data_IF_660106914876
#
_entry.id   IF_660106914876
#
_cell.length_a   1.000
_cell.length_b   1.000
_cell.length_c   1.000
_cell.angle_alpha   90.00
_cell.angle_beta   90.00
_cell.angle_gamma   90.00
#
_symmetry.space_group_name_H-M   'P 1'
#
loop_
_entity.id
_entity.type
_entity.pdbx_description
1 polymer ?
#
# COMPACT_ATOMS: atom_id res chain seq x y z
N UNK A 1 -28.43 -0.58 8.62
CA UNK A 1 -27.47 -0.79 7.88
C UNK A 1 -26.74 0.78 7.84
N UNK A 2 -25.63 0.76 8.91
CA UNK A 2 -24.83 2.34 8.37
C UNK A 2 -24.08 1.97 7.62
N UNK A 3 -24.43 2.96 6.28
CA UNK A 3 -23.95 3.06 4.96
C UNK A 3 -23.15 4.37 3.91
N UNK A 4 -23.44 5.17 4.94
CA UNK A 4 -22.73 6.33 4.74
C UNK A 4 -21.92 7.18 5.50
N UNK A 5 -20.83 7.84 5.31
CA UNK A 5 -20.17 8.46 5.99
C UNK A 5 -19.28 9.43 5.16
N UNK A 6 -18.10 9.83 5.70
CA UNK A 6 -16.99 11.05 5.14
C UNK A 6 -16.14 9.95 3.42
N UNK A 7 -16.74 10.66 2.87
CA UNK A 7 -15.62 10.80 1.42
C UNK A 7 -15.09 12.12 1.16
N UNK A 8 -14.10 12.15 0.86
CA UNK A 8 -12.95 13.40 -0.02
C UNK A 8 -13.58 13.83 -1.07
N UNK A 9 -13.59 15.68 -1.42
CA UNK A 9 -14.54 16.18 -2.30
C UNK A 9 -13.86 15.89 -3.72
N UNK A 10 -12.72 15.07 -4.02
CA UNK A 10 -12.56 14.73 -5.39
C UNK A 10 -13.21 13.52 -5.52
N UNK A 11 -13.64 12.82 -4.72
CA UNK A 11 -14.52 11.69 -4.89
C UNK A 11 -16.14 12.07 -4.86
N UNK A 12 -16.63 12.72 -4.93
CA UNK A 12 -17.80 13.48 -4.65
C UNK A 12 -18.02 14.31 -5.82
N UNK A 13 -19.57 13.78 -5.88
CA UNK A 13 -20.07 14.69 -7.55
C UNK A 13 -20.42 16.00 -7.49
N UNK A 14 -20.61 16.70 -6.07
CA UNK A 14 -20.14 17.90 -5.95
C UNK A 14 -19.06 19.06 -6.00
N UNK A 15 -17.63 18.42 -5.62
CA UNK A 15 -16.74 18.79 -5.06
C UNK A 15 -16.41 18.97 -4.07
N UNK A 16 -17.05 18.51 -3.22
CA UNK A 16 -17.07 19.27 -1.56
C UNK A 16 -17.39 17.80 -0.74
N UNK A 17 -16.07 17.91 0.08
CA UNK A 17 -16.02 16.77 1.16
C UNK A 17 -17.49 16.31 2.16
N UNK A 18 -18.12 15.40 1.86
CA UNK A 18 -19.58 15.09 2.62
C UNK A 18 -19.31 14.00 3.37
N UNK A 19 -20.29 14.18 4.50
CA UNK A 19 -20.66 12.68 5.74
C UNK A 19 -20.85 11.92 5.40
N UNK A 20 -22.04 12.00 4.76
CA UNK A 20 -23.05 11.63 3.95
C UNK A 20 -23.18 10.56 2.20
N UNK A 21 -21.96 10.41 2.22
CA UNK A 21 -21.97 9.61 1.02
C UNK A 21 -22.04 7.93 1.15
N UNK A 22 -22.65 7.25 0.31
CA UNK A 22 -22.83 5.67 0.18
C UNK A 22 -21.10 5.35 0.15
N UNK A 23 -21.06 4.32 1.26
CA UNK A 23 -19.68 3.84 1.47
C UNK A 23 -19.50 2.77 0.88
N UNK A 24 -18.36 2.10 0.23
CA UNK A 24 -18.21 0.99 -0.21
C UNK A 24 -18.14 0.01 0.56
N UNK A 25 -17.34 0.44 2.21
CA UNK A 25 -16.90 -0.74 3.16
C UNK A 25 -18.44 -1.70 3.07
N UNK A 26 -18.22 -2.19 3.10
CA UNK A 26 -18.88 -3.53 2.88
C UNK A 26 -19.23 -4.04 4.10
N UNK A 27 -20.71 -3.63 4.75
CA UNK A 27 -21.48 -4.01 5.95
C UNK A 27 -20.71 -4.27 7.28
N UNK A 28 -21.90 -3.16 8.17
CA UNK A 28 -21.46 -2.85 9.01
C UNK A 28 -22.46 -3.98 10.04
N UNK A 29 -21.74 -5.09 10.67
CA UNK A 29 -22.92 -5.81 11.72
C UNK A 29 -23.26 -5.18 12.94
N UNK A 30 -24.31 -5.03 13.35
CA UNK A 30 -24.70 -4.75 14.62
C UNK A 30 -25.41 -5.69 15.29
N UNK A 31 -24.83 -6.30 16.28
CA UNK A 31 -25.21 -7.16 17.62
C UNK A 31 -25.68 -6.66 18.68
N UNK A 32 -27.40 -7.33 18.67
CA UNK A 32 -27.93 -6.94 19.49
C UNK A 32 -28.28 -7.69 20.77
N UNK A 33 -27.50 -7.28 22.02
CA UNK A 33 -26.68 -8.64 23.47
C UNK A 33 -29.00 -8.68 23.69
N UNK A 34 -29.72 -8.34 23.47
CA UNK A 34 -30.84 -8.52 24.14
C UNK A 34 -31.89 -9.22 23.30
N UNK A 35 -31.72 -9.73 22.13
CA UNK A 35 -32.27 -10.82 21.03
C UNK A 35 -32.56 -12.01 21.66
N UNK A 36 -34.05 -12.25 22.27
CA UNK A 36 -34.25 -13.70 22.55
C UNK A 36 -34.76 -14.90 21.70
N UNK A 37 -34.98 -14.04 20.61
CA UNK A 37 -35.40 -14.91 18.85
C UNK A 37 -34.53 -14.86 17.86
N UNK A 38 -34.09 -16.14 17.52
CA UNK A 38 -33.24 -16.42 16.31
C UNK A 38 -34.12 -15.12 15.18
N UNK A 39 -31.81 -14.06 15.05
CA UNK A 39 -32.50 -13.20 14.04
C UNK A 39 -32.78 -14.01 12.22
N UNK A 40 -34.11 -13.63 11.73
CA UNK A 40 -34.32 -14.29 10.59
C UNK A 40 -33.49 -12.84 9.87
N UNK A 41 -32.87 -13.82 8.86
CA UNK A 41 -32.18 -13.00 7.40
C UNK A 41 -33.12 -12.40 6.23
N UNK A 42 -33.67 -11.05 6.62
CA UNK A 42 -34.86 -10.00 5.64
C UNK A 42 -33.74 -10.04 4.33
N UNK A 43 -32.62 -9.87 4.16
CA UNK A 43 -32.29 -8.77 3.03
C UNK A 43 -30.92 -10.35 2.25
N UNK A 44 -31.16 -10.52 1.48
CA UNK A 44 -29.94 -11.27 0.38
C UNK A 44 -28.79 -10.19 0.44
N UNK A 45 -27.72 -11.02 0.61
CA UNK A 45 -26.04 -10.21 0.93
C UNK A 45 -25.79 -10.27 -0.82
N UNK A 46 -25.70 -9.34 -1.51
CA UNK A 46 -24.83 -8.95 -2.01
C UNK A 46 -23.57 -9.70 -2.78
N UNK A 47 -24.02 -10.68 -3.64
CA UNK A 47 -22.85 -11.71 -4.53
C UNK A 47 -20.98 -10.95 -4.26
N UNK A 48 -20.08 -11.91 -4.05
CA UNK A 48 -19.20 -11.62 -3.95
C UNK A 48 -18.40 -10.68 -5.24
N UNK A 49 -19.12 -11.42 -6.47
CA UNK A 49 -18.92 -10.36 -7.47
C UNK A 49 -19.04 -9.23 -7.86
N UNK A 50 -20.34 -8.40 -6.57
CA UNK A 50 -20.84 -6.96 -6.52
C UNK A 50 -19.99 -6.37 -5.19
N UNK A 51 -19.13 -7.20 -4.72
CA UNK A 51 -18.63 -6.36 -3.28
C UNK A 51 -16.48 -6.44 -3.72
N UNK A 52 -15.93 -7.47 -4.99
CA UNK A 52 -15.05 -6.97 -5.41
C UNK A 52 -15.14 -5.91 -5.62
N UNK A 53 -14.05 -5.03 -4.94
CA UNK A 53 -13.27 -3.93 -5.62
C UNK A 53 -12.62 -3.99 -7.11
N UNK A 54 -12.12 -3.11 -8.44
CA UNK A 54 -11.52 -3.27 -9.13
C UNK A 54 -9.90 -3.22 -8.18
N UNK A 55 -9.03 -4.05 -8.61
CA UNK A 55 -7.77 -3.49 -8.74
C UNK A 55 -7.23 -2.14 -9.19
N UNK A 56 -6.08 -1.82 -8.34
CA UNK A 56 -6.49 -0.28 -8.83
C UNK A 56 -4.56 0.12 -8.78
N UNK A 57 -4.23 -1.30 -8.91
CA UNK A 57 -2.65 -1.36 -8.51
C UNK A 57 -2.27 -1.75 -10.09
N UNK A 58 -0.91 -0.52 -10.59
CA UNK A 58 -0.09 -0.93 -11.78
C UNK A 58 1.01 -1.38 -10.96
N UNK A 59 1.40 -3.29 -11.41
CA UNK A 59 2.26 -3.70 -10.84
C UNK A 59 3.04 -3.92 -11.23
N UNK A 60 4.62 -3.49 -10.83
CA UNK A 60 5.58 -3.92 -12.09
C UNK A 60 6.58 -4.62 -10.94
N UNK A 61 6.80 -5.80 -11.41
CA UNK A 61 6.99 -7.36 -10.40
C UNK A 61 9.02 -7.56 -10.75
N UNK A 62 8.58 -7.61 -9.57
CA UNK A 62 10.46 -8.04 -9.46
C UNK A 62 11.23 -8.71 -10.59
N UNK A 63 10.59 -9.61 -10.98
CA UNK A 63 11.01 -10.35 -12.23
C UNK A 63 11.49 -9.27 -13.56
N UNK A 64 10.61 -8.49 -13.50
CA UNK A 64 10.61 -7.70 -14.73
C UNK A 64 11.85 -6.49 -14.31
N UNK A 65 12.33 -6.28 -13.34
CA UNK A 65 13.36 -5.43 -12.97
C UNK A 65 14.49 -6.16 -12.72
N UNK A 66 14.58 -7.38 -12.32
CA UNK A 66 15.51 -7.82 -11.57
C UNK A 66 16.95 -8.27 -12.58
N UNK A 67 16.73 -8.08 -13.92
CA UNK A 67 18.10 -8.44 -14.93
C UNK A 67 18.67 -6.74 -15.01
N UNK A 68 17.69 -5.70 -14.76
CA UNK A 68 18.80 -3.92 -14.69
C UNK A 68 19.24 -3.64 -12.93
N UNK A 69 18.52 -4.58 -12.13
CA UNK A 69 19.23 -4.42 -10.99
C UNK A 69 20.55 -4.34 -10.50
N UNK A 70 20.76 -3.53 -9.67
CA UNK A 70 22.32 -2.97 -9.06
C UNK A 70 22.39 -2.88 -8.19
N UNK A 71 23.23 -4.23 -7.33
CA UNK A 71 23.87 -4.03 -5.91
C UNK A 71 25.53 -4.06 -5.56
N UNK A 72 25.31 -3.78 -4.28
CA UNK A 72 26.49 -4.51 -3.41
C UNK A 72 26.92 -5.77 -3.81
N UNK A 73 28.24 -6.29 -3.34
CA UNK A 73 28.52 -7.41 -3.61
C UNK A 73 27.78 -8.70 -2.42
N UNK A 74 27.31 -9.56 -3.09
CA UNK A 74 25.72 -10.59 -2.85
C UNK A 74 25.78 -11.09 -3.54
N UNK A 75 24.62 -12.37 -3.36
CA UNK A 75 23.92 -13.23 -4.54
C UNK A 75 22.20 -12.03 -4.88
N UNK A 76 22.11 -12.18 -5.95
CA UNK A 76 20.62 -11.34 -6.18
C UNK A 76 20.00 -12.54 -7.43
N UNK A 77 18.76 -12.91 -7.03
CA UNK A 77 18.16 -14.51 -7.67
C UNK A 77 16.47 -13.87 -7.44
N UNK A 78 15.83 -14.41 -8.74
CA UNK A 78 14.57 -14.38 -8.61
C UNK A 78 14.18 -16.19 -7.52
N UNK A 79 13.45 -15.33 -6.17
CA UNK A 79 12.79 -16.56 -5.57
C UNK A 79 10.93 -17.22 -6.09
N UNK A 80 11.16 -17.95 -6.38
CA UNK A 80 10.12 -18.87 -6.26
C UNK A 80 9.48 -19.41 -5.12
N UNK A 81 7.47 -19.63 -5.29
CA UNK A 81 7.41 -20.90 -4.08
C UNK A 81 6.48 -20.11 -2.99
N UNK A 82 6.06 -18.57 -3.45
CA UNK A 82 5.37 -18.36 -2.22
C UNK A 82 4.31 -17.42 -2.83
N UNK A 83 3.17 -16.72 -1.75
CA UNK A 83 2.71 -15.80 -2.47
C UNK A 83 2.88 -14.39 -2.63
N UNK A 84 4.12 -13.99 -3.29
CA UNK A 84 4.56 -13.34 -4.66
C UNK A 84 3.86 -13.25 -5.95
N UNK A 85 4.13 -12.19 -6.14
CA UNK A 85 3.78 -11.23 -7.14
C UNK A 85 4.26 -11.92 -8.75
N UNK A 86 3.50 -12.39 -9.51
CA UNK A 86 3.79 -13.10 -10.53
C UNK A 86 4.86 -14.15 -10.43
N UNK A 87 5.97 -14.18 -10.84
CA UNK A 87 6.94 -15.04 -11.40
C UNK A 87 7.86 -15.29 -9.73
N UNK A 88 7.79 -14.38 -9.06
CA UNK A 88 8.47 -14.30 -7.27
C UNK A 88 9.18 -13.76 -7.12
N UNK A 89 9.94 -12.88 -5.97
CA UNK A 89 10.72 -12.16 -5.43
C UNK A 89 11.65 -12.04 -6.03
N UNK A 90 12.50 -10.84 -5.91
CA UNK A 90 14.09 -10.39 -6.25
C UNK A 90 14.22 -10.85 -4.30
N UNK A 91 15.64 -11.58 -4.22
CA UNK A 91 16.22 -12.67 -3.64
C UNK A 91 17.41 -11.79 -3.29
N UNK A 92 17.83 -10.95 -2.51
CA UNK A 92 19.09 -10.30 -2.30
C UNK A 92 19.22 -10.74 -0.92
N UNK A 93 20.83 -11.37 -1.13
CA UNK A 93 21.39 -12.00 -0.12
C UNK A 93 22.98 -10.89 0.11
N UNK A 94 22.76 -10.27 0.77
CA UNK A 94 24.69 -9.47 1.11
C UNK A 94 25.61 -10.02 1.60
N UNK A 95 26.88 -9.75 1.03
CA UNK A 95 28.17 -10.21 1.24
C UNK A 95 28.65 -9.46 2.44
N UNK A 96 28.03 -8.21 2.70
CA UNK A 96 28.30 -7.16 4.38
C UNK A 96 26.89 -6.77 4.78
N UNK A 97 27.58 -5.92 6.23
CA UNK A 97 26.53 -4.92 6.25
C UNK A 97 26.13 -3.43 5.90
N UNK A 98 26.90 -3.01 4.69
CA UNK A 98 27.17 -2.09 3.85
C UNK A 98 26.10 -1.94 2.78
N UNK A 99 25.51 -2.84 2.72
CA UNK A 99 24.39 -3.28 1.00
C UNK A 99 23.55 -2.06 1.13
N UNK A 100 23.18 -2.54 -0.36
CA UNK A 100 22.51 -1.83 -1.54
C UNK A 100 22.47 -2.60 -2.46
N UNK A 101 20.74 -2.56 -2.29
CA UNK A 101 20.32 -2.94 -4.10
C UNK A 101 19.19 -1.62 -4.16
N UNK A 102 19.58 -1.63 -5.21
CA UNK A 102 18.72 -1.05 -6.65
C UNK A 102 18.09 -1.15 -7.89
N UNK A 103 16.43 -0.73 -7.67
CA UNK A 103 16.10 -1.07 -9.21
C UNK A 103 15.46 0.21 -10.15
N UNK A 104 15.32 -0.33 -11.11
CA UNK A 104 14.46 0.79 -12.07
C UNK A 104 13.01 0.37 -12.14
N UNK A 105 12.49 1.74 -12.34
CA UNK A 105 11.04 1.19 -12.81
C UNK A 105 10.59 2.33 -13.66
N UNK A 106 9.70 2.10 -15.02
CA UNK A 106 9.58 3.17 -15.74
C UNK A 106 8.26 3.74 -15.32
N UNK A 107 7.85 5.04 -15.63
CA UNK A 107 6.75 6.02 -15.50
C UNK A 107 6.31 6.45 -16.94
N UNK A 108 5.16 5.93 -17.63
CA UNK A 108 4.53 6.88 -18.61
C UNK A 108 4.03 7.96 -18.74
N UNK A 109 3.16 8.07 -17.90
CA UNK A 109 2.04 9.14 -17.61
C UNK A 109 2.55 10.25 -16.59
N UNK A 110 2.26 11.53 -16.00
CA UNK A 110 2.46 12.18 -15.10
C UNK A 110 1.24 12.37 -14.34
N UNK A 111 0.27 11.31 -13.91
CA UNK A 111 -0.55 10.85 -13.43
C UNK A 111 -0.24 10.59 -11.48
N UNK A 112 -0.53 11.34 -10.83
CA UNK A 112 -0.30 11.15 -9.55
C UNK A 112 -1.04 9.93 -8.58
N UNK A 113 -0.26 9.15 -8.45
CA UNK A 113 -0.32 7.71 -7.80
C UNK A 113 0.26 7.44 -6.68
N UNK A 114 -0.48 6.28 -5.52
CA UNK A 114 0.28 5.95 -4.42
C UNK A 114 1.43 5.30 -5.21
N UNK A 115 2.62 5.55 -4.32
CA UNK A 115 3.48 4.60 -4.34
C UNK A 115 3.84 3.04 -3.65
N UNK A 116 3.33 2.14 -3.75
CA UNK A 116 3.21 1.09 -2.75
C UNK A 116 4.41 0.03 -3.10
N UNK A 117 5.52 -0.17 -1.91
CA UNK A 117 6.00 -1.36 -2.29
C UNK A 117 5.39 -2.65 -1.44
N UNK A 118 5.77 -3.93 -2.22
CA UNK A 118 5.69 -4.93 -1.75
C UNK A 118 6.83 -5.80 -1.02
N UNK A 119 7.09 -5.87 -0.50
CA UNK A 119 8.27 -6.23 0.43
C UNK A 119 8.11 -7.71 1.20
N UNK A 120 9.29 -8.79 1.15
CA UNK A 120 8.91 -9.74 2.33
C UNK A 120 9.73 -9.48 3.55
N UNK A 121 9.22 -10.25 4.62
CA UNK A 121 9.86 -10.40 6.02
C UNK A 121 10.02 -11.56 6.45
N UNK A 122 11.28 -11.78 6.68
CA UNK A 122 11.33 -13.15 7.66
C UNK A 122 12.55 -13.22 8.38
N UNK A 123 13.19 -14.56 9.24
CA UNK A 123 13.82 -14.76 10.53
C UNK A 123 15.35 -13.98 10.21
N UNK A 124 15.55 -13.97 8.70
CA UNK A 124 16.93 -13.60 8.08
C UNK A 124 17.24 -12.29 7.57
N UNK A 125 15.67 -11.54 7.24
CA UNK A 125 16.26 -10.39 6.62
C UNK A 125 16.53 -8.90 7.57
N UNK A 126 17.18 -8.14 6.82
CA UNK A 126 17.58 -6.61 7.08
C UNK A 126 16.42 -6.25 7.83
N UNK A 127 17.44 -4.60 8.19
CA UNK A 127 16.85 -3.23 8.04
C UNK A 127 17.01 -2.64 7.20
N UNK A 128 16.34 -1.80 6.35
CA UNK A 128 16.53 -1.24 4.72
C UNK A 128 15.53 0.24 4.90
N UNK A 129 16.88 1.13 4.34
CA UNK A 129 16.14 2.62 4.05
C UNK A 129 16.13 2.51 2.97
N UNK A 130 15.30 3.17 2.70
CA UNK A 130 14.67 3.25 1.03
C UNK A 130 14.45 4.89 0.17
N UNK A 131 15.02 5.08 -0.75
CA UNK A 131 15.53 5.84 -1.16
C UNK A 131 14.80 6.11 -2.96
N UNK A 132 13.52 7.34 -2.84
CA UNK A 132 13.02 7.22 -4.77
C UNK A 132 13.93 8.63 -5.66
N UNK A 133 14.41 8.45 -6.39
CA UNK A 133 15.80 9.04 -6.70
C UNK A 133 16.67 9.67 -6.23
N UNK A 134 17.44 9.30 -5.35
CA UNK A 134 18.43 9.36 -4.26
C UNK A 134 17.89 10.46 -3.60
N UNK A 135 16.20 10.35 -3.12
CA UNK A 135 15.72 11.39 -1.88
C UNK A 135 15.31 9.85 -1.23
N UNK A 136 15.88 10.14 0.07
CA UNK A 136 15.61 8.87 1.57
C UNK A 136 13.72 9.24 1.59
N UNK A 137 13.32 8.55 1.51
CA UNK A 137 11.57 8.67 2.11
C UNK A 137 11.22 8.11 3.33
N UNK A 138 11.73 9.15 3.97
CA UNK A 138 11.84 9.40 5.24
C UNK A 138 10.08 9.83 6.06
N UNK A 139 9.18 10.17 5.18
CA UNK A 139 7.88 10.45 5.31
C UNK A 139 7.03 9.77 4.20
N UNK A 140 5.52 9.77 4.72
CA UNK A 140 4.58 9.39 3.80
C UNK A 140 4.38 10.91 2.84
N UNK A 141 4.66 10.74 1.84
CA UNK A 141 4.60 12.25 0.77
C UNK A 141 3.02 12.82 1.11
N UNK A 142 1.83 12.38 1.79
CA UNK A 142 0.50 13.15 1.80
C UNK A 142 0.47 13.22 3.20
N UNK A 143 0.95 12.29 4.24
CA UNK A 143 1.04 12.94 5.86
C UNK A 143 2.37 13.02 6.25
N UNK A 144 2.87 14.32 6.31
CA UNK A 144 4.39 14.46 6.64
C UNK A 144 4.37 14.60 8.27
N UNK A 145 3.48 14.98 8.76
CA UNK A 145 3.90 14.65 10.23
C UNK A 145 3.66 13.62 11.16
N UNK A 146 2.63 12.52 10.41
CA UNK A 146 2.61 11.11 10.34
C UNK A 146 3.54 10.07 10.08
N UNK A 147 4.47 9.72 10.64
CA UNK A 147 5.62 8.51 10.33
C UNK A 147 6.18 7.49 10.63
N UNK A 148 6.61 6.69 10.86
CA UNK A 148 7.83 5.51 10.87
C UNK A 148 8.75 6.34 10.99
N UNK A 149 9.02 6.79 12.06
CA UNK A 149 10.97 7.62 10.84
C UNK A 149 11.85 6.26 11.06
N UNK A 150 13.29 6.37 10.15
CA UNK A 150 13.91 5.83 10.13
C UNK A 150 13.72 4.28 9.07
N UNK A 151 14.71 3.34 9.23
CA UNK A 151 14.98 2.18 8.14
C UNK A 151 13.65 1.16 8.24
N UNK A 152 13.43 0.51 7.42
CA UNK A 152 11.96 -0.10 7.85
C UNK A 152 12.90 -1.52 8.23
N UNK A 153 12.29 -2.38 9.19
CA UNK A 153 12.78 -3.98 9.98
C UNK A 153 11.75 -4.75 8.68
N UNK A 154 12.52 -5.56 8.11
CA UNK A 154 12.02 -6.65 7.59
C UNK A 154 12.15 -8.03 8.02
N UNK A 155 12.78 -7.65 9.81
CA UNK A 155 12.59 -9.10 10.40
C UNK A 155 11.09 -9.53 10.94
N UNK A 156 10.44 -10.71 10.42
CA UNK A 156 9.07 -11.40 10.76
C UNK A 156 9.49 -12.98 12.02
N UNK A 157 9.30 -13.34 12.32
CA UNK A 157 9.19 -15.31 13.12
C UNK A 157 8.84 -16.07 11.69
N UNK A 158 8.34 -16.13 10.73
CA UNK A 158 8.31 -16.81 9.71
C UNK A 158 7.86 -15.74 8.52
N UNK A 159 7.57 -15.85 7.29
CA UNK A 159 7.52 -15.01 5.76
C UNK A 159 6.22 -14.37 5.93
N UNK A 160 6.13 -13.38 5.42
CA UNK A 160 5.34 -12.57 5.27
C UNK A 160 5.38 -11.77 4.51
N UNK A 161 4.44 -11.08 3.59
CA UNK A 161 4.75 -10.04 2.36
C UNK A 161 3.60 -9.20 2.92
N UNK A 162 4.42 -7.86 2.81
CA UNK A 162 3.01 -7.13 3.23
C UNK A 162 3.42 -5.78 2.09
N UNK A 163 2.55 -4.92 2.27
CA UNK A 163 2.46 -4.17 1.01
C UNK A 163 2.79 -2.68 1.99
N UNK A 164 3.67 -1.43 1.60
CA UNK A 164 4.38 -0.65 2.52
C UNK A 164 4.18 0.30 1.63
N UNK A 165 2.99 1.23 1.74
CA UNK A 165 2.89 3.24 0.82
C UNK A 165 3.82 3.55 1.85
N UNK A 166 4.59 4.37 0.51
CA UNK A 166 5.03 5.17 0.57
C UNK A 166 5.03 6.78 0.18
N UNK A 167 3.69 6.91 -0.04
CA UNK A 167 2.72 8.45 -0.57
C UNK A 167 2.65 8.33 -1.56
N UNK A 168 1.59 9.18 -2.42
CA UNK A 168 1.45 9.48 -3.49
C UNK A 168 2.16 10.64 -3.99
N UNK A 169 2.57 10.41 -5.12
CA UNK A 169 3.46 10.94 -6.23
C UNK A 169 3.20 11.44 -7.22
N UNK A 170 3.45 12.76 -8.25
CA UNK A 170 3.85 13.10 -9.54
C UNK A 170 4.94 12.79 -9.94
N UNK A 171 5.32 11.45 -10.39
CA UNK A 171 6.38 11.17 -11.05
C UNK A 171 6.54 11.32 -12.54
N UNK A 172 7.37 12.03 -13.32
CA UNK A 172 7.67 12.79 -14.48
C UNK A 172 7.63 11.41 -15.00
N UNK A 173 7.10 11.34 -16.48
CA UNK A 173 7.79 10.72 -17.45
C UNK A 173 8.94 9.64 -17.19
N UNK A 174 9.42 8.82 -17.84
CA UNK A 174 11.12 8.04 -17.61
C UNK A 174 11.23 7.40 -16.82
N UNK A 175 12.70 6.64 -16.22
CA UNK A 175 12.89 5.86 -15.40
C UNK A 175 13.13 6.14 -14.08
N UNK A 176 12.86 5.96 -13.26
CA UNK A 176 13.12 6.11 -11.76
C UNK A 176 13.69 4.88 -10.77
N UNK A 177 14.23 5.55 -9.70
CA UNK A 177 15.10 4.05 -9.27
C UNK A 177 15.25 4.34 -7.89
N UNK A 178 14.78 2.96 -7.23
CA UNK A 178 14.30 2.32 -6.12
C UNK A 178 15.63 2.08 -5.24
N UNK A 179 16.02 2.84 -4.18
CA UNK A 179 17.12 2.34 -3.58
C UNK A 179 16.87 2.04 -2.19
N UNK A 180 17.70 0.11 -1.94
CA UNK A 180 17.48 0.02 -0.77
C UNK A 180 18.98 -0.25 -0.07
N UNK A 181 19.15 0.83 1.00
CA UNK A 181 20.58 0.69 1.63
C UNK A 181 20.28 -0.17 3.15
N UNK A 182 20.95 -0.85 3.45
CA UNK A 182 21.29 -1.71 4.56
C UNK A 182 21.43 -0.44 5.82
N UNK A 183 20.70 -0.99 6.74
CA UNK A 183 20.87 -0.21 7.96
C UNK A 183 20.71 -1.33 9.12
N UNK A 184 21.67 -2.12 9.32
CA UNK A 184 21.55 -3.41 9.75
C UNK A 184 20.56 -4.54 10.04
N UNK A 185 20.37 -5.02 10.40
CA UNK A 185 19.61 -5.91 10.98
C UNK A 185 18.93 -5.95 12.79
N UNK A 186 17.50 -6.53 12.84
CA UNK A 186 17.09 -7.13 14.43
C UNK A 186 17.77 -7.38 14.83
N UNK A 187 17.43 -7.35 16.42
CA UNK A 187 18.94 -8.29 17.01
C UNK A 187 18.71 -9.93 16.62
N UNK A 188 17.23 -9.84 16.48
CA UNK A 188 16.65 -11.54 16.49
C UNK A 188 16.90 -12.59 15.14
N UNK A 189 17.59 -11.14 14.43
CA UNK A 189 17.47 -11.90 12.58
C UNK A 189 19.00 -12.48 12.69
N UNK A 190 18.71 -13.13 12.21
CA UNK A 190 20.12 -14.26 11.57
C UNK A 190 20.70 -13.56 10.48
N UNK A 191 20.10 -12.55 9.80
CA UNK A 191 21.05 -12.33 8.16
C UNK A 191 20.34 -10.79 8.08
N UNK A 192 20.67 -10.45 6.82
CA UNK A 192 20.57 -9.33 6.65
C UNK A 192 19.78 -8.94 5.28
N UNK A 193 19.18 -10.29 5.03
CA UNK A 193 18.55 -10.57 3.49
C UNK A 193 17.01 -9.23 3.15
N UNK A 194 16.84 -9.10 1.78
CA UNK A 194 15.73 -8.68 1.34
C UNK A 194 15.22 -8.99 0.56
N UNK A 195 13.85 -9.10 0.73
CA UNK A 195 12.96 -9.51 -0.36
C UNK A 195 12.19 -8.57 -1.29
N UNK A 196 12.23 -8.29 -2.35
CA UNK A 196 11.45 -7.12 -2.93
C UNK A 196 10.32 -8.26 -3.99
N UNK A 197 9.29 -7.67 -3.94
CA UNK A 197 8.41 -8.65 -4.59
C UNK A 197 7.98 -7.51 -5.68
N UNK A 198 7.26 -6.37 -5.61
CA UNK A 198 7.07 -5.61 -6.51
C UNK A 198 6.88 -4.06 -5.97
N UNK A 199 7.12 -3.34 -6.81
CA UNK A 199 6.76 -2.10 -7.26
C UNK A 199 5.41 -1.38 -7.92
N UNK A 200 4.18 -0.64 -6.90
CA UNK A 200 3.09 -1.05 -7.36
C UNK A 200 2.50 0.68 -7.42
N UNK A 201 1.81 1.25 -8.70
CA UNK A 201 1.28 2.43 -8.72
C UNK A 201 0.12 2.57 -8.36
N UNK A 202 -0.77 2.84 -7.34
CA UNK A 202 -2.03 2.95 -7.06
C UNK A 202 -2.79 3.56 -8.01
N UNK A 203 -3.25 3.28 -8.23
CA UNK A 203 -4.22 4.54 -8.98
C UNK A 203 -5.50 5.35 -8.54
N UNK A 204 -6.15 6.16 -8.22
CA UNK A 204 -7.33 7.23 -7.35
C UNK A 204 -7.78 6.56 -7.57
N UNK A 205 -9.28 6.11 -7.25
CA UNK A 205 -10.34 5.68 -7.55
C UNK A 205 -11.17 6.75 -8.06
N UNK A 206 -11.54 6.72 -9.27
CA UNK A 206 -11.90 7.91 -10.15
C UNK A 206 -13.37 7.37 -9.89
N UNK A 207 -13.96 7.60 -9.23
CA UNK A 207 -15.70 7.44 -9.05
C UNK A 207 -16.34 8.40 -8.10
N UNK A 208 -17.44 9.10 -8.89
CA UNK A 208 -17.61 10.54 -8.52
C UNK A 208 -19.13 9.66 -7.43
N UNK A 209 -18.94 10.28 -6.01
CA UNK A 209 -20.03 9.76 -5.62
C UNK A 209 -21.48 11.14 -5.60
N UNK A 210 -22.89 10.23 -5.40
CA UNK A 210 -23.69 11.55 -4.85
C UNK A 210 -23.56 11.59 -3.49
N UNK A 211 -24.09 12.78 -3.43
CA UNK A 211 -24.17 13.03 -1.56
C UNK A 211 -26.12 12.15 -1.50
N UNK A 212 -26.17 11.54 0.25
CA UNK A 212 -27.35 11.02 0.41
C UNK A 212 -27.85 11.72 1.25
N UNK A 213 -27.96 13.18 0.97
CA UNK A 213 -28.48 13.93 1.84
C UNK A 213 -29.86 14.39 1.33
N UNK A 214 -30.78 14.53 2.52
CA UNK A 214 -31.89 15.09 1.74
C UNK A 214 -32.23 16.65 0.90
N UNK A 215 -32.67 16.86 0.01
CA UNK A 215 -31.98 18.29 -0.60
C UNK A 215 -32.51 19.34 0.62
N UNK A 216 -31.82 20.17 1.01
CA UNK A 216 -32.27 21.46 1.83
C UNK A 216 -31.86 21.12 3.23
N UNK A 217 -30.85 20.23 3.35
CA UNK A 217 -30.34 20.41 4.80
C UNK A 217 -29.02 20.86 5.43
N UNK A 218 -28.84 22.32 5.62
CA UNK A 218 -27.63 22.68 6.00
C UNK A 218 -26.31 21.85 6.68
N UNK A 219 -25.41 21.96 6.41
CA UNK A 219 -24.19 21.29 6.97
C UNK A 219 -24.34 21.23 8.51
N UNK A 220 -23.94 20.65 9.41
CA UNK A 220 -24.05 20.92 10.48
C UNK A 220 -22.85 20.55 11.55
N UNK A 221 -21.87 20.49 10.74
CA UNK A 221 -20.58 20.49 10.88
C UNK A 221 -19.37 21.51 10.47
N UNK A 222 -20.06 22.98 10.14
CA UNK A 222 -20.22 24.29 9.99
C UNK A 222 -19.35 24.97 11.76
N UNK A 223 -18.80 23.99 12.34
CA UNK A 223 -18.07 24.44 13.58
C UNK A 223 -16.71 25.12 13.35
N UNK A 224 -16.59 25.63 12.48
CA UNK A 224 -14.96 26.20 12.95
C UNK A 224 -15.24 27.49 14.12
N UNK A 225 -14.25 27.06 15.02
CA UNK A 225 -13.95 28.65 15.69
C UNK A 225 -13.14 29.79 15.08
#
# INVERSE_FOLDING_TARGET
MEHTGWISADETETGEVDGHVEREDDIATVAFWYQVEQATRATPLPSLAQRTFPDLDRVIEGKAVVAGARHSDGTLELQAGYDWSGDGQIFFTPASDDAFLEVDFTITDNVRRGLVLRLTSAPDYGRYRVFLDGTEVTRLADYPEWNPQGPRDLYATGVEVRDWYLGSYSLAPGTHTLRFESAGRHPFSTGNRLGFDSVRLRERWQRKRPSLRAPGIPDALDRSP
#
